data_IF_744259610087
#
_entry.id   IF_744259610087
#
_cell.length_a   1.000
_cell.length_b   1.000
_cell.length_c   1.000
_cell.angle_alpha   90.00
_cell.angle_beta   90.00
_cell.angle_gamma   90.00
#
_symmetry.space_group_name_H-M   'P 1'
#
loop_
_entity.id
_entity.type
_entity.pdbx_description
1 polymer ?
#
# COMPACT_ATOMS: atom_id res chain seq x y z
N UNK A 1 -24.99 12.22 78.81
CA UNK A 1 -24.41 12.32 77.43
C UNK A 1 -22.97 12.35 76.82
N UNK A 2 -22.11 11.94 77.93
CA UNK A 2 -20.88 11.10 77.12
C UNK A 2 -20.72 9.93 77.29
N UNK A 3 -21.89 9.43 77.69
CA UNK A 3 -21.85 7.77 76.72
C UNK A 3 -23.24 7.70 75.21
N UNK A 4 -23.84 8.82 75.81
CA UNK A 4 -24.61 8.75 74.10
C UNK A 4 -23.41 9.16 72.84
N UNK A 5 -22.81 9.67 73.45
CA UNK A 5 -21.78 10.30 72.19
C UNK A 5 -20.28 9.60 71.85
N UNK A 6 -20.27 8.56 73.07
CA UNK A 6 -19.16 7.36 72.48
C UNK A 6 -20.30 6.55 71.51
N UNK A 7 -21.10 6.17 72.03
CA UNK A 7 -22.16 4.80 70.69
C UNK A 7 -22.02 5.51 69.84
N UNK A 8 -22.60 7.40 69.54
CA UNK A 8 -22.38 7.80 68.10
C UNK A 8 -21.23 7.93 67.44
N UNK A 9 -20.11 8.18 68.08
CA UNK A 9 -18.77 8.61 67.80
C UNK A 9 -18.45 7.13 67.69
N UNK A 10 -18.56 5.89 68.26
CA UNK A 10 -18.45 4.43 67.90
C UNK A 10 -19.13 4.00 67.21
N UNK A 11 -20.60 3.92 66.17
CA UNK A 11 -21.01 3.69 65.07
C UNK A 11 -20.45 4.08 63.65
N UNK A 12 -20.18 5.89 63.98
CA UNK A 12 -19.76 6.29 62.81
C UNK A 12 -17.78 5.80 62.53
N UNK A 13 -17.72 5.85 63.73
CA UNK A 13 -16.06 5.03 63.58
C UNK A 13 -16.12 3.75 62.78
N UNK A 14 -17.23 3.03 63.53
CA UNK A 14 -16.77 2.00 62.66
C UNK A 14 -17.52 2.01 60.79
N UNK A 15 -18.30 2.35 60.83
CA UNK A 15 -19.14 2.87 59.45
C UNK A 15 -18.01 3.01 58.41
N UNK A 16 -17.06 4.34 59.02
CA UNK A 16 -15.90 4.79 57.84
C UNK A 16 -14.63 3.49 58.27
N UNK A 17 -14.73 2.97 59.04
CA UNK A 17 -13.69 1.49 58.77
C UNK A 17 -14.52 0.57 57.95
N UNK A 18 -15.57 -0.12 57.65
CA UNK A 18 -16.31 -0.13 56.94
C UNK A 18 -16.16 -0.17 55.42
N UNK A 19 -16.32 1.55 55.48
CA UNK A 19 -16.33 2.31 53.95
C UNK A 19 -15.13 2.02 53.51
N UNK A 20 -13.99 1.97 54.39
CA UNK A 20 -12.59 1.91 54.08
C UNK A 20 -11.75 0.52 53.61
N UNK A 21 -12.49 -0.12 54.12
CA UNK A 21 -12.76 -1.64 53.73
C UNK A 21 -13.37 -2.29 52.53
N UNK A 22 -14.41 -1.73 51.96
CA UNK A 22 -14.67 -2.07 50.95
C UNK A 22 -14.27 -1.71 50.29
N UNK A 23 -14.17 0.18 50.27
CA UNK A 23 -13.21 0.30 48.84
C UNK A 23 -12.16 -0.29 48.84
N UNK A 24 -11.13 -0.37 49.79
CA UNK A 24 -9.59 -1.42 49.45
C UNK A 24 -10.11 -2.84 48.99
N UNK A 25 -10.82 -3.17 49.35
CA UNK A 25 -11.44 -4.47 48.43
C UNK A 25 -11.68 -4.36 47.34
N UNK A 26 -12.28 -3.78 46.71
CA UNK A 26 -12.88 -2.86 45.80
C UNK A 26 -11.35 -2.67 44.35
N UNK A 27 -10.74 -2.21 45.25
CA UNK A 27 -9.40 -1.38 44.24
C UNK A 27 -9.01 -2.43 44.03
N UNK A 28 -8.33 -3.28 45.27
CA UNK A 28 -7.36 -4.85 45.86
C UNK A 28 -7.94 -5.54 44.72
N UNK A 29 -9.30 -6.02 44.35
CA UNK A 29 -10.01 -7.01 43.33
C UNK A 29 -9.96 -6.07 41.92
N UNK A 30 -10.58 -5.18 41.62
CA UNK A 30 -9.91 -4.61 40.60
C UNK A 30 -8.41 -4.58 40.19
N UNK A 31 -7.25 -4.23 40.90
CA UNK A 31 -6.26 -4.27 40.38
C UNK A 31 -5.81 -5.50 39.71
N UNK A 32 -6.62 -6.31 41.14
CA UNK A 32 -5.84 -8.14 40.82
C UNK A 32 -6.73 -8.56 39.48
N UNK A 33 -7.74 -7.89 39.25
CA UNK A 33 -8.52 -8.18 37.28
C UNK A 33 -7.38 -7.51 37.06
N UNK A 34 -7.11 -6.39 36.50
CA UNK A 34 -6.02 -5.71 35.86
C UNK A 34 -4.52 -6.63 35.43
N UNK A 35 -4.34 -6.88 36.92
CA UNK A 35 -2.63 -7.85 36.39
C UNK A 35 -3.64 -9.10 35.72
N UNK A 36 -4.40 -9.64 36.20
CA UNK A 36 -4.94 -11.36 35.53
C UNK A 36 -4.91 -11.24 34.43
N UNK A 37 -5.76 -9.72 33.54
CA UNK A 37 -5.88 -9.24 32.05
C UNK A 37 -4.43 -8.92 31.83
N UNK A 38 -3.36 -8.55 32.28
CA UNK A 38 -1.55 -7.97 31.68
C UNK A 38 -1.03 -9.31 31.84
N UNK A 39 -1.19 -10.29 32.88
CA UNK A 39 -0.77 -12.14 32.65
C UNK A 39 -1.58 -12.79 31.62
N UNK A 40 -2.88 -12.75 31.39
CA UNK A 40 -3.48 -13.10 29.98
C UNK A 40 -2.85 -12.59 28.45
N UNK A 41 -2.95 -11.12 28.50
CA UNK A 41 -2.27 -10.56 27.40
C UNK A 41 -0.98 -10.84 27.22
N UNK A 42 -0.07 -10.94 28.34
CA UNK A 42 1.46 -11.55 28.43
C UNK A 42 1.39 -12.78 27.95
N UNK A 43 0.58 -13.58 28.45
CA UNK A 43 0.62 -14.95 28.01
C UNK A 43 -0.20 -15.50 26.70
N UNK A 44 -0.74 -14.04 26.12
CA UNK A 44 -1.20 -14.36 24.73
C UNK A 44 -0.02 -13.86 23.83
N UNK A 45 0.77 -13.14 24.24
CA UNK A 45 2.00 -12.37 23.46
C UNK A 45 3.18 -13.27 23.84
N UNK A 46 3.48 -13.41 24.50
CA UNK A 46 4.37 -14.38 24.82
C UNK A 46 4.45 -16.13 25.02
N UNK A 47 3.04 -17.09 24.98
CA UNK A 47 2.87 -18.30 23.95
C UNK A 47 2.90 -17.67 22.73
N UNK A 48 4.23 -17.35 22.29
CA UNK A 48 4.43 -17.92 21.22
C UNK A 48 4.66 -19.65 20.80
N UNK A 49 2.86 -19.36 20.30
CA UNK A 49 2.72 -20.88 19.72
C UNK A 49 4.27 -21.03 18.76
N UNK A 50 4.89 -22.04 19.16
CA UNK A 50 5.68 -22.22 17.98
C UNK A 50 4.63 -22.53 16.77
N UNK A 51 3.81 -22.24 16.32
CA UNK A 51 3.24 -22.55 14.97
C UNK A 51 4.27 -23.00 13.31
N UNK A 52 3.98 -24.87 14.22
CA UNK A 52 4.78 -25.33 13.45
C UNK A 52 5.31 -24.97 12.32
N UNK A 53 6.88 -25.38 12.03
CA UNK A 53 7.42 -25.32 10.67
C UNK A 53 6.48 -25.63 9.52
N UNK A 54 6.49 -24.59 8.75
CA UNK A 54 5.23 -24.28 7.82
C UNK A 54 5.54 -25.29 6.74
N UNK A 55 4.09 -26.34 7.03
CA UNK A 55 4.15 -27.35 5.66
C UNK A 55 4.18 -27.04 4.60
N UNK A 56 5.37 -27.82 4.04
CA UNK A 56 5.41 -27.68 2.33
C UNK A 56 3.90 -27.29 1.74
N UNK A 57 4.03 -25.98 1.12
CA UNK A 57 2.57 -25.45 0.72
C UNK A 57 3.02 -24.61 -0.06
N UNK A 58 1.96 -23.75 -0.15
CA UNK A 58 2.03 -22.44 -1.26
C UNK A 58 1.69 -21.08 -0.41
N UNK A 59 2.47 -20.25 -0.76
CA UNK A 59 2.60 -18.76 -0.15
C UNK A 59 1.42 -17.86 -0.76
N UNK A 60 -0.19 -18.11 0.00
CA UNK A 60 -0.71 -17.18 -0.79
C UNK A 60 -0.84 -15.93 -0.15
N UNK A 61 -0.77 -15.23 -1.37
CA UNK A 61 -0.75 -13.65 -1.59
C UNK A 61 -2.27 -13.13 -1.06
N UNK A 62 -2.70 -13.45 -0.10
CA UNK A 62 -4.28 -12.84 0.61
C UNK A 62 -4.37 -11.21 0.51
N UNK A 63 -3.71 -10.35 -0.18
CA UNK A 63 -3.13 -8.91 0.16
C UNK A 63 -4.78 -8.30 0.28
N UNK A 64 -4.43 -7.20 1.39
CA UNK A 64 -5.67 -6.62 1.83
C UNK A 64 -5.80 -5.31 2.00
N UNK A 65 -6.24 -4.76 1.01
CA UNK A 65 -6.08 -2.71 1.24
C UNK A 65 -4.99 -2.39 0.36
N UNK A 66 -4.25 -2.27 0.29
CA UNK A 66 -3.45 -0.67 -1.07
C UNK A 66 -1.87 -1.50 -0.61
N UNK A 67 -1.07 -1.13 -1.74
CA UNK A 67 0.30 -1.01 -1.56
C UNK A 67 1.10 -0.01 -1.42
N UNK A 68 1.39 0.67 -0.53
CA UNK A 68 2.30 1.82 -0.66
C UNK A 68 3.89 1.93 -0.05
N UNK A 69 4.65 2.53 -0.84
CA UNK A 69 6.12 2.70 -0.15
C UNK A 69 6.34 2.02 1.48
N UNK A 70 6.21 3.25 2.06
CA UNK A 70 6.38 3.33 3.65
C UNK A 70 4.70 2.76 4.03
N UNK A 71 4.35 2.02 4.91
CA UNK A 71 3.32 2.25 5.87
C UNK A 71 3.39 3.06 7.21
N UNK A 72 2.53 3.71 6.90
CA UNK A 72 2.62 4.57 8.25
C UNK A 72 2.10 3.78 9.83
N UNK A 73 2.94 4.00 10.61
CA UNK A 73 3.52 3.46 11.93
C UNK A 73 2.24 3.92 12.36
N UNK A 74 1.55 5.61 12.80
CA UNK A 74 0.54 5.56 13.47
C UNK A 74 -0.21 4.55 13.31
N UNK A 75 -0.62 4.06 12.67
CA UNK A 75 -1.87 2.98 12.40
C UNK A 75 -1.83 1.75 12.67
N UNK A 76 -0.66 1.41 13.76
CA UNK A 76 -0.63 0.12 14.48
C UNK A 76 -1.25 0.17 16.05
N UNK A 77 -1.22 1.42 16.27
CA UNK A 77 -2.05 1.93 17.67
C UNK A 77 -3.19 1.38 17.57
N UNK A 78 -3.68 2.56 16.14
CA UNK A 78 -5.01 2.55 15.46
C UNK A 78 -5.89 1.15 15.25
N UNK A 79 -5.25 0.20 15.00
CA UNK A 79 -5.49 -1.53 14.56
C UNK A 79 -5.96 -1.95 15.97
N UNK A 80 -5.15 -1.72 16.80
CA UNK A 80 -5.42 -2.26 18.57
C UNK A 80 -7.41 -1.27 18.71
N UNK A 81 -7.14 -0.16 18.38
CA UNK A 81 -8.36 0.32 19.08
C UNK A 81 -9.52 0.44 18.09
N UNK A 82 -9.63 0.51 16.89
CA UNK A 82 -10.41 -0.13 15.77
C UNK A 82 -11.26 -1.72 15.78
N UNK A 83 -10.09 -2.61 15.68
CA UNK A 83 -10.79 -4.08 16.24
C UNK A 83 -11.43 -3.63 17.16
N UNK A 84 -10.72 -3.55 18.79
CA UNK A 84 -11.57 -3.46 20.13
C UNK A 84 -13.24 -2.55 20.08
N UNK A 85 -13.04 -1.57 18.61
CA UNK A 85 -14.62 -0.73 18.82
C UNK A 85 -15.26 -1.64 17.56
N UNK A 86 -15.08 -2.76 16.69
CA UNK A 86 -15.73 -3.39 15.66
C UNK A 86 -16.08 -2.56 14.89
N UNK A 87 -15.21 -1.82 14.48
CA UNK A 87 -14.78 -1.03 13.20
C UNK A 87 -13.87 -1.45 12.28
N UNK A 88 -13.55 -2.46 11.57
CA UNK A 88 -12.85 -3.41 10.73
C UNK A 88 -13.21 -2.98 9.27
N UNK A 89 -13.00 -1.39 8.59
CA UNK A 89 -12.63 -1.35 7.24
C UNK A 89 -11.19 -1.46 6.52
N UNK A 90 -10.94 -3.05 6.79
CA UNK A 90 -9.82 -4.01 5.99
C UNK A 90 -9.06 -2.71 4.12
N UNK A 91 -10.10 -2.19 3.98
CA UNK A 91 -10.01 -1.70 2.76
C UNK A 91 -8.63 -0.56 3.04
N UNK A 92 -8.16 0.17 4.25
CA UNK A 92 -7.47 0.85 4.63
C UNK A 92 -6.10 0.80 4.78
N UNK A 93 -6.07 -1.10 4.85
CA UNK A 93 -4.91 -1.26 5.18
C UNK A 93 -3.90 -1.39 4.08
N UNK A 94 -2.29 -0.72 4.74
CA UNK A 94 -1.32 -0.13 3.95
C UNK A 94 -0.18 -1.44 4.26
N UNK A 95 0.40 -2.06 3.30
CA UNK A 95 1.10 -3.17 2.90
C UNK A 95 2.58 -2.51 2.14
N UNK A 96 4.12 -2.82 3.00
CA UNK A 96 4.93 -2.37 2.00
C UNK A 96 5.07 -3.13 0.61
N UNK A 97 5.26 -2.15 -0.20
CA UNK A 97 5.82 -2.79 -1.51
C UNK A 97 7.04 -3.63 -1.49
N UNK A 98 7.91 -3.05 -0.55
CA UNK A 98 9.37 -3.17 -0.35
C UNK A 98 8.97 -5.34 0.48
N UNK A 99 8.65 -5.62 1.65
CA UNK A 99 8.28 -6.51 2.27
C UNK A 99 7.48 -7.80 1.23
N UNK A 100 6.20 -7.39 0.92
CA UNK A 100 5.89 -8.09 -0.37
C UNK A 100 6.85 -8.38 -1.59
N UNK A 101 7.70 -7.81 -2.41
CA UNK A 101 8.87 -8.00 -3.31
C UNK A 101 10.04 -8.99 -2.31
N UNK A 102 10.32 -8.45 -1.32
CA UNK A 102 11.04 -9.50 -0.71
C UNK A 102 10.97 -11.12 -0.17
N UNK A 103 9.73 -10.72 0.08
CA UNK A 103 8.45 -11.78 0.96
C UNK A 103 8.49 -13.06 -1.08
N UNK A 104 8.42 -12.45 -1.72
CA UNK A 104 8.12 -13.43 -3.24
C UNK A 104 9.30 -13.95 -3.31
N UNK A 105 10.86 -12.88 -3.29
CA UNK A 105 12.31 -13.68 -3.32
C UNK A 105 12.77 -14.44 -2.58
N UNK A 106 12.07 -14.10 -1.05
CA UNK A 106 12.82 -15.10 -0.08
C UNK A 106 11.94 -16.27 -0.26
N UNK A 107 10.43 -16.84 -0.66
CA UNK A 107 9.67 -17.69 -0.90
C UNK A 107 9.90 -18.18 -2.21
N UNK A 108 10.43 -17.46 -3.46
CA UNK A 108 11.55 -18.37 -4.54
C UNK A 108 12.34 -19.17 -4.03
N UNK A 109 13.05 -19.05 -2.63
CA UNK A 109 14.58 -19.89 -2.53
C UNK A 109 14.17 -20.80 -1.54
N UNK A 110 12.63 -20.46 -0.72
CA UNK A 110 12.34 -21.34 0.32
C UNK A 110 12.11 -22.66 -0.26
N UNK A 111 12.70 -23.25 -0.16
CA UNK A 111 12.04 -25.28 -0.24
C UNK A 111 10.72 -25.73 0.29
N UNK A 112 10.38 -24.67 1.30
CA UNK A 112 9.03 -24.93 1.87
C UNK A 112 7.89 -24.39 1.19
N UNK A 113 8.22 -23.18 0.48
CA UNK A 113 7.51 -22.81 -0.61
C UNK A 113 7.32 -23.47 -1.99
N UNK A 114 6.04 -24.16 -2.57
CA UNK A 114 6.04 -25.08 -4.01
C UNK A 114 5.09 -23.90 -4.96
N UNK A 115 4.63 -23.03 -4.57
CA UNK A 115 3.75 -21.79 -5.80
C UNK A 115 3.62 -20.50 -4.84
N UNK A 116 2.51 -20.09 -5.51
CA UNK A 116 2.17 -19.21 -5.24
C UNK A 116 0.58 -19.28 -5.19
N UNK A 117 -0.35 -18.47 -4.62
CA UNK A 117 -1.88 -18.69 -5.01
C UNK A 117 -1.95 -17.00 -4.58
N UNK A 118 -2.59 -16.27 -5.55
CA UNK A 118 -3.30 -14.36 -5.36
C UNK A 118 -4.29 -15.35 -4.94
N UNK A 119 -5.06 -14.08 -4.11
CA UNK A 119 -6.53 -13.84 -3.86
C UNK A 119 -6.39 -12.35 -3.92
N UNK A 120 -6.67 -11.68 -4.12
CA UNK A 120 -6.43 -10.38 -4.39
C UNK A 120 -8.18 -9.70 -4.64
N UNK A 121 -9.14 -10.34 -3.31
CA UNK A 121 -10.41 -10.06 -3.69
C UNK A 121 -10.55 -8.72 -2.59
N UNK A 122 -9.57 -8.45 -2.01
CA UNK A 122 -9.37 -7.38 -0.71
C UNK A 122 -8.67 -6.31 -1.14
N UNK A 123 -8.04 -6.27 -2.28
CA UNK A 123 -6.75 -5.78 -2.68
C UNK A 123 -7.21 -4.45 -3.30
N UNK A 124 -7.30 -3.23 -2.35
CA UNK A 124 -7.45 -1.84 -3.66
C UNK A 124 -6.87 -1.20 -4.51
N UNK A 125 -5.33 -1.85 -4.67
CA UNK A 125 -4.56 -1.00 -5.86
C UNK A 125 -3.23 -0.66 -4.64
N UNK A 126 -2.42 0.02 -6.65
CA UNK A 126 -1.25 0.30 -5.83
C UNK A 126 -1.20 1.01 -7.14
N UNK A 127 -0.21 2.05 -7.39
CA UNK A 127 0.69 2.76 -8.57
C UNK A 127 1.37 1.92 -9.33
N UNK A 128 0.62 2.48 -10.79
CA UNK A 128 1.27 1.32 -11.40
C UNK A 128 3.06 0.70 -11.90
N UNK A 129 3.92 1.50 -11.38
CA UNK A 129 5.08 1.11 -11.04
C UNK A 129 5.51 0.43 -9.98
N UNK A 130 4.46 0.72 -8.94
CA UNK A 130 4.76 -0.32 -7.94
C UNK A 130 3.87 -1.87 -8.30
N UNK A 131 3.16 -2.12 -8.81
CA UNK A 131 2.76 -3.06 -9.04
C UNK A 131 3.59 -3.83 -10.14
N UNK A 132 3.84 -2.58 -10.71
CA UNK A 132 5.11 -3.82 -12.01
C UNK A 132 6.34 -4.43 -11.27
N UNK A 133 6.75 -3.67 -10.61
CA UNK A 133 7.52 -4.04 -9.35
C UNK A 133 7.31 -5.53 -8.56
N UNK A 134 6.32 -5.56 -8.42
CA UNK A 134 5.88 -7.02 -7.25
C UNK A 134 5.69 -8.09 -8.68
N UNK A 135 5.12 -7.58 -9.90
CA UNK A 135 5.05 -8.39 -11.16
C UNK A 135 6.49 -8.75 -11.81
N UNK A 136 7.24 -8.23 -11.25
CA UNK A 136 8.59 -8.76 -11.89
C UNK A 136 9.34 -9.63 -10.54
N UNK A 137 8.72 -9.33 -9.26
CA UNK A 137 9.10 -10.46 -8.58
C UNK A 137 8.47 -12.08 -8.79
N UNK A 138 6.86 -11.63 -9.14
CA UNK A 138 6.57 -13.08 -9.82
C UNK A 138 6.70 -13.64 -10.76
N UNK A 139 7.62 -12.78 -11.91
CA UNK A 139 8.28 -13.61 -13.12
C UNK A 139 9.42 -13.83 -12.26
N UNK A 140 10.17 -13.68 -11.60
CA UNK A 140 11.39 -14.16 -10.63
C UNK A 140 10.87 -15.34 -10.00
N UNK A 141 10.02 -15.38 -9.54
CA UNK A 141 9.51 -17.09 -8.59
C UNK A 141 9.19 -17.52 -9.94
N UNK A 142 8.52 -17.15 -10.80
CA UNK A 142 8.11 -18.52 -12.05
C UNK A 142 8.90 -18.69 -12.79
N UNK A 143 10.35 -18.52 -13.06
CA UNK A 143 11.15 -18.54 -14.06
C UNK A 143 12.03 -19.73 -12.72
N UNK A 144 11.91 -20.01 -11.62
CA UNK A 144 12.55 -20.66 -10.52
C UNK A 144 11.51 -22.69 -10.71
N UNK A 145 10.62 -21.59 -11.59
CA UNK A 145 10.07 -23.44 -12.06
C UNK A 145 8.54 -23.78 -11.14
N UNK A 146 8.51 -22.77 -10.15
CA UNK A 146 7.43 -22.62 -8.83
C UNK A 146 6.37 -21.84 -9.65
N UNK A 147 4.89 -22.61 -9.62
CA UNK A 147 3.72 -21.93 -10.13
C UNK A 147 3.12 -21.03 -9.36
N UNK A 148 2.50 -19.89 -9.99
CA UNK A 148 1.89 -18.68 -9.41
C UNK A 148 0.40 -19.02 -10.30
N UNK A 149 -0.32 -18.79 -9.47
CA UNK A 149 -1.99 -18.87 -9.83
C UNK A 149 -2.97 -17.56 -9.15
N UNK A 150 -3.81 -17.43 -10.09
CA UNK A 150 -4.71 -15.84 -9.61
C UNK A 150 -5.93 -16.83 -9.25
N UNK A 151 -6.44 -16.49 -8.74
CA UNK A 151 -7.54 -16.86 -8.43
C UNK A 151 -9.20 -15.79 -7.70
N UNK A 152 -10.05 -15.24 -7.92
CA UNK A 152 -10.98 -14.51 -7.79
C UNK A 152 -12.30 -14.77 -8.15
N UNK A 153 -13.66 -14.13 -7.81
CA UNK A 153 -14.53 -14.40 -8.09
C UNK A 153 -15.05 -13.24 -9.10
N UNK A 154 -14.34 -12.05 -8.99
CA UNK A 154 -13.92 -10.75 -9.59
C UNK A 154 -12.48 -10.34 -9.95
N UNK A 155 -12.27 -9.48 -10.96
CA UNK A 155 -11.01 -8.88 -11.05
C UNK A 155 -11.10 -7.28 -11.17
N UNK A 156 -11.10 -6.36 -10.51
CA UNK A 156 -11.12 -4.67 -10.65
C UNK A 156 -10.05 -4.81 -11.74
N UNK A 157 -9.25 -3.96 -12.38
CA UNK A 157 -8.84 -2.85 -13.64
C UNK A 157 -7.31 -3.02 -12.41
N UNK A 158 -7.50 -2.75 -11.17
CA UNK A 158 -5.92 -2.94 -10.79
C UNK A 158 -5.60 -4.39 -9.90
N UNK A 159 -6.45 -5.53 -9.80
CA UNK A 159 -6.43 -6.87 -9.38
C UNK A 159 -5.77 -7.65 -10.38
N UNK A 160 -6.65 -7.19 -11.60
CA UNK A 160 -6.14 -8.33 -13.11
C UNK A 160 -5.05 -7.70 -13.65
N UNK A 161 -3.97 -6.32 -13.18
CA UNK A 161 -3.13 -6.24 -13.67
C UNK A 161 -1.97 -6.82 -12.56
N UNK A 162 -2.24 -7.42 -11.56
CA UNK A 162 -1.34 -8.34 -10.54
C UNK A 162 -1.62 -9.38 -10.94
N UNK A 163 -2.80 -10.06 -10.97
CA UNK A 163 -3.72 -11.42 -11.62
C UNK A 163 -2.57 -12.03 -12.83
N UNK A 164 -2.54 -10.95 -14.00
CA UNK A 164 -1.91 -11.32 -15.25
C UNK A 164 -1.05 -11.76 -15.25
N UNK A 165 0.73 -11.74 -14.03
CA UNK A 165 1.18 -12.52 -14.08
C UNK A 165 1.53 -13.71 -13.46
N UNK A 166 0.19 -14.43 -13.10
CA UNK A 166 0.23 -15.70 -13.03
C UNK A 166 0.77 -16.40 -14.24
N UNK A 167 0.72 -17.91 -14.16
CA UNK A 167 0.57 -18.86 -15.02
C UNK A 167 -0.46 -19.27 -15.57
N UNK A 168 -1.56 -19.52 -14.39
CA UNK A 168 -2.98 -19.75 -14.42
C UNK A 168 -3.97 -18.13 -13.82
N UNK A 169 -5.16 -18.14 -14.33
CA UNK A 169 -6.05 -17.26 -14.03
C UNK A 169 -7.53 -17.82 -13.84
N UNK A 170 -8.04 -18.16 -12.72
CA UNK A 170 -8.97 -18.73 -12.57
C UNK A 170 -10.35 -17.38 -12.35
N UNK A 171 -11.50 -17.78 -12.86
CA UNK A 171 -12.52 -16.81 -12.44
C UNK A 171 -13.73 -17.51 -12.36
N UNK A 172 -14.62 -17.08 -11.26
CA UNK A 172 -15.78 -17.32 -11.39
C UNK A 172 -17.02 -17.46 -12.59
N UNK A 173 -17.34 -18.61 -12.72
CA UNK A 173 -18.67 -18.55 -14.26
C UNK A 173 -19.57 -17.80 -14.21
N UNK A 174 -19.83 -16.83 -13.54
CA UNK A 174 -20.54 -15.37 -12.95
C UNK A 174 -19.92 -14.05 -12.90
N UNK A 175 -18.25 -14.36 -12.93
CA UNK A 175 -17.59 -13.31 -12.32
C UNK A 175 -17.01 -11.90 -13.83
N UNK A 176 -16.58 -10.66 -13.52
CA UNK A 176 -15.84 -10.12 -14.39
C UNK A 176 -14.59 -9.66 -14.61
N UNK A 177 -13.77 -9.69 -15.67
CA UNK A 177 -12.74 -8.59 -15.93
C UNK A 177 -12.73 -7.61 -15.82
N UNK A 178 -13.18 -6.07 -14.57
CA UNK A 178 -13.69 -5.02 -14.96
C UNK A 178 -12.54 -4.33 -15.69
N UNK A 179 -11.97 -4.44 -16.96
CA UNK A 179 -11.26 -2.94 -17.58
C UNK A 179 -11.81 -1.71 -18.42
N UNK A 180 -12.05 -0.84 -17.86
CA UNK A 180 -12.61 0.69 -18.53
C UNK A 180 -11.83 1.78 -18.92
N UNK A 181 -10.36 1.34 -18.62
CA UNK A 181 -9.59 2.73 -18.90
C UNK A 181 -9.27 3.43 -17.67
N UNK A 182 -8.47 4.14 -18.17
CA UNK A 182 -7.72 5.65 -17.25
C UNK A 182 -8.41 6.99 -17.13
N UNK A 183 -9.26 7.42 -16.62
CA UNK A 183 -9.79 8.65 -16.74
C UNK A 183 -8.90 9.51 -15.79
N UNK A 184 -8.86 10.99 -15.68
CA UNK A 184 -8.67 11.86 -14.73
C UNK A 184 -10.15 13.21 -14.59
N UNK A 185 -10.30 13.10 -13.40
CA UNK A 185 -11.43 14.36 -13.39
C UNK A 185 -11.16 15.51 -12.54
N UNK A 186 -11.24 16.61 -12.41
CA UNK A 186 -10.93 17.97 -11.92
C UNK A 186 -12.33 18.33 -11.46
N UNK A 187 -12.53 19.02 -10.01
CA UNK A 187 -13.49 19.88 -10.38
C UNK A 187 -13.01 21.00 -10.31
N UNK A 188 -13.71 22.32 -10.73
CA UNK A 188 -13.51 23.69 -11.36
C UNK A 188 -14.59 24.46 -10.95
N UNK A 189 -14.28 25.58 -10.11
CA UNK A 189 -15.17 26.13 -9.43
C UNK A 189 -15.25 27.74 -9.56
N UNK A 190 -14.51 28.11 -10.64
CA UNK A 190 -14.80 29.59 -10.76
C UNK A 190 -16.01 30.36 -11.21
N UNK A 191 -17.03 29.82 -11.36
CA UNK A 191 -18.70 30.12 -11.14
C UNK A 191 -19.04 30.47 -10.07
N UNK A 192 -18.73 29.76 -9.20
CA UNK A 192 -18.91 29.14 -8.02
C UNK A 192 -18.33 30.46 -7.31
N UNK A 193 -17.08 30.46 -7.07
CA UNK A 193 -16.58 31.56 -6.72
C UNK A 193 -17.01 33.08 -6.99
N UNK A 194 -17.11 33.24 -7.91
CA UNK A 194 -17.43 34.64 -8.43
C UNK A 194 -18.99 34.80 -7.87
N UNK A 195 -19.75 33.71 -7.81
CA UNK A 195 -21.05 34.06 -7.25
C UNK A 195 -21.40 34.46 -5.80
N UNK A 196 -19.95 33.79 -5.22
CA UNK A 196 -19.97 34.43 -3.77
C UNK A 196 -19.17 35.05 -3.58
N UNK A 197 -19.04 35.84 -4.67
CA UNK A 197 -18.12 37.08 -4.68
C UNK A 197 -16.62 37.30 -3.67
N UNK A 198 -16.36 35.87 -4.19
CA UNK A 198 -14.68 35.67 -4.10
C UNK A 198 -13.89 35.95 -4.28
N UNK A 199 -12.94 36.88 -4.11
CA UNK A 199 -11.39 37.80 -4.79
C UNK A 199 -10.61 36.61 -4.61
N UNK A 200 -10.12 36.07 -5.77
CA UNK A 200 -9.26 35.40 -6.02
C UNK A 200 -8.02 35.86 -6.72
N UNK A 201 -6.49 35.58 -6.22
CA UNK A 201 -5.43 35.63 -6.44
C UNK A 201 -4.37 34.61 -6.70
N UNK A 202 -3.75 34.74 -8.48
CA UNK A 202 -3.48 33.68 -8.55
C UNK A 202 -2.02 34.05 -9.19
N UNK A 203 -0.56 33.89 -8.76
CA UNK A 203 0.56 33.57 -9.12
C UNK A 203 1.07 32.34 -10.08
N UNK A 204 1.20 32.83 -11.54
CA UNK A 204 1.74 30.99 -11.49
C UNK A 204 3.22 31.45 -12.87
N UNK A 205 3.99 30.41 -12.61
CA UNK A 205 4.81 30.45 -14.02
C UNK A 205 5.06 29.18 -14.54
N UNK A 206 4.87 29.08 -15.43
CA UNK A 206 4.73 27.32 -16.63
C UNK A 206 2.80 27.63 -17.37
N UNK A 207 3.20 27.50 -18.41
CA UNK A 207 1.60 27.47 -19.60
C UNK A 207 1.07 25.82 -18.66
N UNK A 208 1.50 25.11 -18.47
CA UNK A 208 1.30 23.17 -18.06
C UNK A 208 1.28 23.24 -16.63
N UNK A 209 1.21 23.94 -15.58
CA UNK A 209 1.12 24.29 -14.37
C UNK A 209 -0.19 23.76 -13.93
N UNK A 210 -1.00 23.35 -14.19
CA UNK A 210 -2.62 23.40 -14.44
C UNK A 210 -3.02 23.38 -13.25
N UNK A 211 -2.25 22.79 -12.05
CA UNK A 211 -2.98 22.49 -10.55
C UNK A 211 -4.08 23.97 -9.90
N UNK A 212 -3.86 25.04 -10.45
CA UNK A 212 -4.43 26.50 -10.46
C UNK A 212 -5.83 26.90 -11.54
N UNK A 213 -5.72 25.75 -12.03
CA UNK A 213 -7.27 25.93 -13.18
C UNK A 213 -8.53 25.96 -12.65
N UNK A 214 -8.32 25.32 -11.51
CA UNK A 214 -9.72 24.81 -10.79
C UNK A 214 -10.16 26.48 -10.26
N UNK A 215 -9.46 27.41 -10.06
CA UNK A 215 -9.71 28.34 -9.28
C UNK A 215 -10.17 29.53 -9.94
N UNK A 216 -9.47 29.49 -11.16
CA UNK A 216 -9.42 30.75 -12.37
C UNK A 216 -10.44 30.41 -13.65
N UNK A 217 -11.02 28.86 -14.26
CA UNK A 217 -11.44 28.44 -15.29
C UNK A 217 -12.92 27.62 -14.87
N UNK A 218 -13.59 27.53 -15.59
CA UNK A 218 -14.79 25.93 -15.41
C UNK A 218 -14.44 25.17 -16.10
N UNK A 219 -13.30 25.10 -16.90
CA UNK A 219 -13.11 24.12 -17.56
C UNK A 219 -11.53 23.90 -17.75
N UNK A 220 -10.83 22.81 -18.18
CA UNK A 220 -9.81 22.46 -18.95
C UNK A 220 -9.12 23.46 -19.68
N UNK A 221 -8.02 23.79 -19.56
CA UNK A 221 -7.14 24.67 -20.62
C UNK A 221 -7.14 23.64 -21.64
N UNK A 222 -6.85 24.33 -22.64
CA UNK A 222 -6.30 23.31 -24.19
C UNK A 222 -4.90 22.68 -23.69
N UNK A 223 -3.72 23.55 -22.49
CA UNK A 223 -2.34 23.00 -22.41
C UNK A 223 -2.49 21.68 -21.15
N UNK A 224 -3.47 22.14 -20.11
CA UNK A 224 -3.92 21.22 -19.46
C UNK A 224 -4.12 19.97 -20.06
N UNK A 225 -5.04 20.04 -20.94
CA UNK A 225 -6.08 19.07 -21.70
C UNK A 225 -4.66 17.95 -22.77
N UNK A 226 -4.25 18.70 -23.14
CA UNK A 226 -2.88 18.12 -24.05
C UNK A 226 -1.88 17.37 -23.01
N UNK A 227 -1.25 18.08 -22.14
CA UNK A 227 -0.46 17.17 -21.47
C UNK A 227 -0.83 16.40 -20.37
N UNK A 228 -2.58 16.23 -20.31
CA UNK A 228 -2.77 15.04 -19.67
C UNK A 228 -2.93 14.04 -20.30
N UNK A 229 -3.58 14.67 -21.58
CA UNK A 229 -3.88 13.40 -22.43
C UNK A 229 -2.76 12.52 -22.88
N UNK A 230 -1.69 13.35 -22.76
CA UNK A 230 -0.26 12.99 -23.30
C UNK A 230 -0.12 11.37 -21.90
N UNK A 231 -0.04 12.26 -20.83
CA UNK A 231 0.55 11.29 -20.01
C UNK A 231 -0.54 9.92 -19.71
N UNK A 232 -1.66 10.33 -19.63
CA UNK A 232 -2.80 8.84 -19.43
C UNK A 232 -2.61 8.51 -20.33
N UNK A 233 -2.68 8.56 -21.65
CA UNK A 233 -2.87 7.89 -22.86
C UNK A 233 -1.17 6.81 -23.10
N UNK A 234 -0.54 7.67 -22.29
CA UNK A 234 0.70 6.07 -21.79
C UNK A 234 0.61 5.71 -20.92
N UNK A 235 0.06 6.08 -19.96
CA UNK A 235 0.07 4.75 -18.73
C UNK A 235 -0.88 3.86 -19.22
N UNK A 236 -1.89 4.08 -19.95
CA UNK A 236 -3.19 3.43 -20.22
C UNK A 236 -2.51 2.07 -21.18
N UNK A 237 -1.81 3.02 -22.29
CA UNK A 237 -0.92 2.32 -23.07
C UNK A 237 0.10 1.12 -22.60
N UNK A 238 0.96 1.41 -21.35
CA UNK A 238 1.70 0.65 -20.60
C UNK A 238 0.80 -0.35 -19.39
N UNK A 239 -0.19 -0.26 -19.42
CA UNK A 239 -0.80 -1.31 -18.79
C UNK A 239 -1.39 -1.99 -19.47
N UNK A 240 -1.90 -2.16 -21.23
CA UNK A 240 -2.27 -3.15 -22.00
C UNK A 240 -1.09 -3.45 -22.68
N UNK A 241 0.10 -3.36 -22.66
CA UNK A 241 1.22 -3.70 -23.19
C UNK A 241 1.85 -4.94 -22.07
N UNK A 242 2.30 -4.30 -20.82
CA UNK A 242 2.39 -5.41 -20.00
C UNK A 242 1.50 -6.58 -19.84
N UNK A 243 -0.27 -5.96 -19.68
CA UNK A 243 -1.25 -7.73 -19.83
C UNK A 243 -1.40 -7.88 -20.81
N UNK A 244 -0.99 -7.13 -21.91
CA UNK A 244 -0.84 -8.00 -23.60
C UNK A 244 0.31 -8.94 -23.60
N UNK A 245 0.98 -8.52 -23.06
CA UNK A 245 2.78 -9.22 -23.16
C UNK A 245 2.42 -10.59 -22.12
N UNK A 246 1.58 -10.57 -20.91
CA UNK A 246 1.51 -11.16 -20.02
C UNK A 246 0.64 -12.26 -20.31
N UNK A 247 -0.16 -12.11 -21.09
CA UNK A 247 -1.75 -12.84 -21.74
C UNK A 247 -0.92 -13.12 -22.98
N UNK A 248 -0.12 -13.19 -23.80
CA UNK A 248 0.28 -13.24 -24.78
C UNK A 248 -0.82 -13.53 -25.88
N UNK A 249 -1.50 -12.57 -25.91
CA UNK A 249 -2.10 -11.80 -26.94
C UNK A 249 -2.35 -10.27 -27.30
N UNK A 250 -2.22 -9.40 -28.37
CA UNK A 250 -2.72 -8.16 -28.49
C UNK A 250 -3.19 -7.62 -27.74
N UNK A 251 -2.76 -6.14 -27.51
CA UNK A 251 -3.45 -4.97 -26.91
C UNK A 251 -4.43 -4.97 -27.17
N UNK A 252 -4.93 -4.23 -28.15
CA UNK A 252 -6.70 -4.62 -28.63
C UNK A 252 -7.19 -5.47 -28.13
N UNK A 253 -7.10 -6.66 -27.94
CA UNK A 253 -7.79 -7.71 -27.63
C UNK A 253 -7.83 -7.88 -25.97
N UNK A 254 -6.88 -7.61 -25.31
CA UNK A 254 -6.97 -6.97 -23.34
C UNK A 254 -8.47 -5.76 -23.75
N UNK A 255 -8.21 -5.02 -24.26
CA UNK A 255 -9.25 -4.04 -24.21
C UNK A 255 -9.28 -3.81 -25.28
N UNK A 256 -10.99 -3.95 -26.26
CA UNK A 256 -10.73 -3.25 -27.75
C UNK A 256 -11.56 -1.51 -27.90
N UNK A 257 -11.77 -0.90 -26.77
CA UNK A 257 -12.71 -0.15 -26.89
C UNK A 257 -13.91 -0.29 -26.09
N UNK A 258 -14.46 0.85 -25.51
CA UNK A 258 -15.65 0.75 -25.46
C UNK A 258 -16.81 0.12 -26.53
N UNK A 259 -16.47 0.35 -27.26
CA UNK A 259 -17.49 -0.80 -28.69
C UNK A 259 -17.33 -1.93 -29.01
N UNK A 260 -15.60 -2.21 -28.95
CA UNK A 260 -15.77 -3.40 -29.26
C UNK A 260 -15.57 -4.18 -28.13
N UNK A 261 -15.96 -3.55 -26.80
CA UNK A 261 -16.53 -4.64 -25.41
C UNK A 261 -17.82 -4.54 -25.47
N UNK A 262 -18.45 -3.71 -25.50
CA UNK A 262 -20.12 -3.77 -25.64
C UNK A 262 -20.68 -5.31 -26.86
N UNK A 263 -19.61 -4.91 -28.39
CA UNK A 263 -20.17 -5.46 -29.50
C UNK A 263 -19.68 -7.35 -28.81
N UNK A 264 -18.30 -7.57 -28.29
CA UNK A 264 -17.71 -8.80 -27.82
C UNK A 264 -19.29 -9.38 -26.33
N UNK A 265 -19.44 -8.34 -25.53
CA UNK A 265 -20.77 -8.91 -24.82
C UNK A 265 -21.82 -9.36 -25.05
N UNK A 266 -22.40 -8.55 -26.38
CA UNK A 266 -23.33 -8.92 -26.96
C UNK A 266 -23.54 -10.23 -27.60
N UNK A 267 -22.44 -10.25 -28.07
CA UNK A 267 -22.03 -12.04 -28.52
C UNK A 267 -22.12 -13.17 -27.73
N UNK A 268 -21.75 -12.72 -26.53
CA UNK A 268 -21.87 -13.66 -25.30
C UNK A 268 -23.34 -13.61 -24.84
N UNK A 269 -24.00 -12.87 -24.95
CA UNK A 269 -25.42 -12.78 -24.53
C UNK A 269 -25.24 -11.92 -22.99
N UNK A 270 -24.29 -10.94 -22.57
CA UNK A 270 -23.86 -10.23 -21.41
C UNK A 270 -23.22 -11.08 -20.88
N UNK A 271 -22.75 -12.37 -20.78
CA UNK A 271 -21.88 -12.93 -20.18
C UNK A 271 -20.65 -12.76 -19.90
N UNK A 272 -20.50 -11.74 -18.74
CA UNK A 272 -18.61 -11.50 -18.77
C UNK A 272 -17.62 -12.75 -18.79
N UNK A 273 -17.76 -13.69 -17.98
CA UNK A 273 -17.17 -14.55 -18.01
C UNK A 273 -16.68 -15.53 -19.29
N UNK A 274 -17.84 -15.63 -19.56
CA UNK A 274 -17.48 -16.20 -21.09
C UNK A 274 -16.89 -15.47 -22.21
N UNK A 275 -17.23 -14.17 -22.16
CA UNK A 275 -16.09 -13.17 -22.77
C UNK A 275 -14.98 -13.01 -22.29
N UNK A 276 -14.60 -13.11 -21.39
CA UNK A 276 -13.12 -12.93 -20.61
C UNK A 276 -12.51 -14.76 -20.90
N UNK A 277 -13.21 -15.70 -20.78
CA UNK A 277 -12.33 -16.59 -21.39
C UNK A 277 -12.19 -16.95 -23.17
N UNK A 278 -13.54 -16.68 -23.53
CA UNK A 278 -13.33 -16.77 -25.18
C UNK A 278 -11.88 -15.89 -25.82
N UNK A 279 -11.71 -14.57 -24.94
CA UNK A 279 -10.74 -13.79 -25.52
C UNK A 279 -9.47 -13.82 -24.67
N UNK A 280 -9.22 -14.83 -24.13
CA UNK A 280 -8.38 -15.12 -23.58
C UNK A 280 -7.81 -14.44 -22.28
N UNK A 281 -8.20 -13.36 -21.71
CA UNK A 281 -8.32 -13.05 -20.58
C UNK A 281 -8.02 -13.54 -19.21
N UNK A 282 -9.04 -14.96 -19.14
CA UNK A 282 -8.85 -15.72 -17.79
C UNK A 282 -8.59 -17.21 -18.54
N UNK A 283 -7.62 -18.23 -18.10
CA UNK A 283 -7.49 -19.33 -18.40
C UNK A 283 -8.98 -20.56 -18.42
N UNK A 284 -9.79 -20.44 -17.28
CA UNK A 284 -10.58 -21.26 -16.82
C UNK A 284 -11.69 -20.77 -15.86
N UNK A 285 -12.63 -21.11 -15.89
CA UNK A 285 -13.86 -20.72 -15.60
C UNK A 285 -14.53 -21.65 -14.40
N UNK A 286 -14.45 -21.35 -13.09
CA UNK A 286 -14.28 -22.52 -12.18
C UNK A 286 -15.07 -22.15 -10.82
N UNK A 287 -16.19 -22.70 -10.28
CA UNK A 287 -16.69 -22.21 -8.58
C UNK A 287 -15.53 -22.52 -7.92
N UNK A 288 -15.71 -21.76 -6.63
CA UNK A 288 -14.88 -21.37 -5.40
C UNK A 288 -13.86 -22.91 -5.17
N UNK A 289 -15.28 -23.95 -5.08
CA UNK A 289 -14.78 -25.54 -4.76
C UNK A 289 -14.17 -26.43 -5.90
N UNK A 290 -14.48 -26.07 -7.37
CA UNK A 290 -13.31 -26.36 -8.29
C UNK A 290 -12.03 -25.77 -8.17
N UNK A 291 -11.50 -24.62 -7.70
CA UNK A 291 -10.54 -24.18 -7.21
C UNK A 291 -10.01 -24.40 -6.41
N UNK A 292 -10.48 -25.04 -5.25
CA UNK A 292 -9.87 -25.38 -3.98
C UNK A 292 -9.50 -26.86 -3.94
N UNK A 293 -10.49 -27.50 -4.86
CA UNK A 293 -9.50 -28.90 -5.32
C UNK A 293 -8.69 -29.33 -6.20
N UNK A 294 -8.69 -28.20 -6.97
CA UNK A 294 -7.12 -27.98 -7.93
C UNK A 294 -6.15 -27.80 -7.50
N UNK A 295 -6.41 -26.84 -6.04
CA UNK A 295 -5.01 -26.01 -5.29
C UNK A 295 -4.73 -27.38 -4.75
N UNK A 296 -5.89 -27.80 -3.80
CA UNK A 296 -5.38 -29.16 -3.36
C UNK A 296 -4.90 -30.26 -3.87
N UNK A 297 -4.98 -30.26 -5.05
CA UNK A 297 -4.65 -31.50 -5.83
C UNK A 297 -3.07 -31.28 -5.87
N UNK A 298 -2.96 -29.35 -6.54
CA UNK A 298 -1.39 -29.05 -6.71
C UNK A 298 -0.28 -29.09 -5.33
N UNK A 299 -0.80 -28.45 -4.04
CA UNK A 299 -0.80 -28.35 -3.05
C UNK A 299 -0.69 -29.10 -1.80
N UNK A 300 -1.66 -29.88 -2.13
CA UNK A 300 -1.47 -30.95 -1.07
C UNK A 300 -3.09 -30.26 0.05
N UNK A 301 -3.49 -31.22 1.21
CA UNK A 301 -4.39 -31.50 1.97
C UNK A 301 -3.96 -30.86 2.72
N UNK A 302 -4.20 -30.18 4.10
CA UNK A 302 -3.96 -30.01 5.52
C UNK A 302 -5.30 -30.75 6.13
N UNK A 303 -4.76 -31.60 7.03
CA UNK A 303 -5.75 -32.50 7.65
C UNK A 303 -6.15 -30.64 9.37
N UNK A 304 -5.17 -29.99 9.24
CA UNK A 304 -4.76 -29.52 10.15
C UNK A 304 -5.79 -28.15 9.94
N UNK A 305 -5.61 -27.32 8.95
CA UNK A 305 -6.17 -25.90 8.17
C UNK A 305 -7.30 -26.50 8.02
N UNK A 306 -7.92 -27.86 7.51
CA UNK A 306 -8.89 -28.19 6.78
C UNK A 306 -9.15 -27.32 5.57
N UNK A 307 -7.95 -27.43 4.67
CA UNK A 307 -8.32 -26.63 3.26
C UNK A 307 -6.61 -27.09 2.06
N UNK A 308 -6.30 -26.50 1.07
CA UNK A 308 -4.98 -26.87 0.35
C UNK A 308 -4.30 -26.58 1.44
N UNK A 309 -2.72 -26.91 1.72
CA UNK A 309 -1.61 -26.62 2.11
C UNK A 309 -1.33 -24.99 1.54
N UNK A 310 -1.19 -23.85 2.76
CA UNK A 310 -0.87 -22.79 1.94
C UNK A 310 -0.45 -21.74 3.53
N UNK A 311 0.48 -21.00 3.53
CA UNK A 311 0.74 -19.86 4.56
C UNK A 311 0.04 -18.58 3.65
N UNK A 312 -0.27 -17.59 4.63
CA UNK A 312 -0.83 -16.18 4.06
C UNK A 312 0.76 -15.40 3.90
N UNK A 313 0.42 -14.32 3.38
CA UNK A 313 1.46 -13.36 3.16
C UNK A 313 2.09 -13.24 4.89
N UNK A 314 0.64 -12.47 5.44
CA UNK A 314 1.01 -12.09 6.37
C UNK A 314 1.57 -12.62 8.24
N UNK A 315 1.28 -14.25 8.18
CA UNK A 315 1.67 -15.53 8.83
C UNK A 315 3.43 -15.87 8.29
N UNK A 316 4.04 -15.43 6.72
CA UNK A 316 5.06 -16.04 6.01
C UNK A 316 6.17 -14.67 6.79
N UNK A 317 6.66 -15.27 7.98
CA UNK A 317 7.90 -14.76 8.73
C UNK A 317 9.25 -14.61 7.76
N UNK A 318 9.59 -13.39 7.00
CA UNK A 318 10.38 -12.19 6.05
C UNK A 318 11.84 -12.49 7.55
N UNK A 319 12.75 -12.60 6.62
CA UNK A 319 13.92 -12.79 7.53
C UNK A 319 14.41 -11.34 6.93
N UNK A 320 15.06 -11.32 8.55
CA UNK A 320 15.77 -9.73 8.77
C UNK A 320 17.10 -10.23 7.58
N UNK A 321 17.81 -9.30 7.04
CA UNK A 321 18.93 -9.27 6.51
C UNK A 321 20.24 -9.46 7.32
N UNK A 322 21.05 -10.28 7.20
CA UNK A 322 22.43 -10.30 8.39
C UNK A 322 22.97 -9.08 7.63
N UNK A 323 23.58 -8.27 9.08
CA UNK A 323 23.95 -6.79 8.96
C UNK A 323 25.44 -7.51 8.58
N UNK A 324 25.63 -6.44 7.73
CA UNK A 324 27.04 -6.82 7.21
C UNK A 324 28.47 -5.82 7.54
N UNK A 325 28.04 -4.89 8.39
CA UNK A 325 28.99 -3.94 8.71
C UNK A 325 28.80 -2.69 7.90
N UNK A 326 28.97 -2.69 6.77
CA UNK A 326 28.64 -1.69 5.60
C UNK A 326 26.82 -1.93 5.37
N UNK A 327 26.10 -0.21 4.71
CA UNK A 327 25.06 -0.18 4.45
C UNK A 327 25.13 0.96 3.70
N UNK A 328 23.67 0.81 2.68
CA UNK A 328 23.39 1.38 1.49
C UNK A 328 21.99 2.10 2.57
N UNK A 329 21.90 3.74 3.26
CA UNK A 329 20.43 4.27 3.50
C UNK A 329 19.33 4.25 2.05
N UNK A 330 18.56 3.81 3.04
CA UNK A 330 17.12 3.99 2.20
C UNK A 330 16.24 4.91 2.67
N UNK A 331 16.26 6.56 2.28
CA UNK A 331 14.95 7.04 2.86
C UNK A 331 13.96 7.63 2.08
N UNK A 332 12.81 7.73 2.53
CA UNK A 332 11.80 7.52 2.15
C UNK A 332 10.98 9.15 2.25
N UNK A 333 10.42 9.49 0.60
CA UNK A 333 9.96 10.96 0.35
C UNK A 333 8.23 10.18 -0.05
N UNK A 334 7.21 9.94 0.81
CA UNK A 334 6.24 9.66 0.26
C UNK A 334 5.43 10.38 1.12
N UNK A 335 4.46 11.10 -0.19
CA UNK A 335 2.96 11.69 0.12
C UNK A 335 3.74 13.40 -0.31
N UNK A 336 2.93 14.57 0.01
CA UNK A 336 3.36 15.42 0.05
C UNK A 336 3.47 16.45 0.45
N UNK A 337 4.92 17.18 0.50
CA UNK A 337 5.56 18.15 1.27
C UNK A 337 5.04 18.93 1.69
N UNK A 338 5.76 19.15 3.12
CA UNK A 338 5.03 20.16 4.06
C UNK A 338 6.18 20.36 4.66
N UNK A 339 6.04 21.95 5.10
CA UNK A 339 7.06 22.43 5.85
C UNK A 339 6.77 22.30 7.48
N UNK A 340 8.08 21.57 7.92
CA UNK A 340 8.21 21.29 9.62
C UNK A 340 8.57 19.00 10.11
N UNK A 341 8.28 18.89 10.56
CA UNK A 341 7.97 17.49 11.03
C UNK A 341 7.02 16.62 9.71
N UNK A 342 7.57 15.35 9.85
CA UNK A 342 6.31 14.18 9.77
C UNK A 342 5.05 13.97 9.94
N UNK A 343 3.96 14.07 9.04
CA UNK A 343 2.22 14.15 9.55
C UNK A 343 2.01 12.93 8.60
N UNK A 344 0.85 12.57 9.24
CA UNK A 344 0.49 11.54 8.63
C UNK A 344 0.61 11.35 7.00
N UNK A 345 0.53 10.11 6.21
CA UNK A 345 0.75 10.46 4.69
C UNK A 345 1.37 11.57 3.97
N UNK A 346 2.25 12.81 4.92
CA UNK A 346 3.15 13.28 4.06
C UNK A 346 4.47 13.28 4.89
N UNK A 347 5.37 14.56 3.53
CA UNK A 347 6.34 14.19 3.68
C UNK A 347 7.01 15.12 5.11
N UNK A 348 7.22 15.59 5.89
CA UNK A 348 7.90 16.81 6.66
C UNK A 348 9.57 16.81 6.57
N UNK A 349 9.94 18.16 5.77
CA UNK A 349 10.77 18.74 5.22
C UNK A 349 11.86 18.41 6.70
N UNK A 350 11.80 18.61 7.48
CA UNK A 350 12.84 18.31 8.76
C UNK A 350 13.55 17.16 9.36
N UNK A 351 11.95 16.26 9.44
CA UNK A 351 12.50 14.54 9.34
C UNK A 351 12.82 13.99 8.47
N UNK A 352 12.54 14.45 7.29
CA UNK A 352 13.36 13.81 6.01
C UNK A 352 14.59 14.52 5.63
N UNK A 353 14.80 15.88 5.92
CA UNK A 353 16.55 16.25 6.68
C UNK A 353 17.21 15.68 7.43
N UNK A 354 16.29 15.60 8.85
CA UNK A 354 17.73 14.69 9.79
C UNK A 354 17.78 13.20 9.26
N UNK A 355 17.00 13.01 9.19
CA UNK A 355 17.48 11.48 7.95
C UNK A 355 18.27 10.78 7.16
N UNK A 356 18.79 12.50 6.26
CA UNK A 356 19.47 12.52 5.34
C UNK A 356 21.15 12.50 6.39
N UNK A 357 20.59 13.38 7.14
CA UNK A 357 21.54 13.98 7.71
C UNK A 357 22.31 12.62 8.44
N UNK A 358 21.77 11.83 9.50
CA UNK A 358 22.00 10.56 10.27
C UNK A 358 22.45 9.82 9.01
N UNK A 359 22.09 9.04 7.70
CA UNK A 359 22.95 8.81 7.07
C UNK A 359 24.25 9.20 6.47
N UNK A 360 24.30 10.91 6.44
CA UNK A 360 25.26 11.46 5.90
C UNK A 360 26.35 11.39 6.93
N UNK A 361 25.85 11.31 8.26
CA UNK A 361 27.09 11.28 9.37
C UNK A 361 27.30 9.70 10.01
N UNK A 362 26.53 9.01 10.05
CA UNK A 362 27.04 7.89 9.95
C UNK A 362 28.01 6.98 9.13
N UNK A 363 29.47 6.58 9.74
CA UNK A 363 30.24 5.91 8.80
C UNK A 363 30.22 4.73 8.19
N UNK A 364 29.08 3.81 8.27
CA UNK A 364 28.74 2.69 7.82
C UNK A 364 28.24 2.79 6.79
N UNK A 365 26.99 3.75 6.57
CA UNK A 365 26.56 4.33 5.31
C UNK A 365 27.25 4.51 4.44
N UNK A 366 27.32 4.03 3.17
CA UNK A 366 28.48 4.12 1.96
C UNK A 366 27.86 4.79 0.98
N UNK A 367 26.35 4.86 0.73
CA UNK A 367 25.33 5.48 -0.34
C UNK A 367 23.86 5.57 0.41
N UNK A 368 23.25 6.77 -0.33
CA UNK A 368 22.01 6.91 -0.12
C UNK A 368 20.89 6.65 -1.18
N UNK A 369 20.28 5.54 -1.05
CA UNK A 369 18.79 5.99 -1.82
C UNK A 369 17.98 6.59 -1.27
N UNK A 370 17.34 8.02 -2.28
CA UNK A 370 16.41 8.73 -2.08
C UNK A 370 14.83 8.19 -2.52
N UNK A 371 14.44 7.22 -2.03
CA UNK A 371 13.15 6.53 -2.67
C UNK A 371 11.56 7.56 -2.64
N UNK A 372 11.66 8.28 -4.03
CA UNK A 372 10.50 9.05 -3.78
C UNK A 372 8.71 8.96 -4.41
N UNK A 373 7.63 9.01 -3.82
CA UNK A 373 6.39 8.77 -4.10
C UNK A 373 5.47 10.23 -3.70
N UNK A 374 6.21 11.47 -4.59
CA UNK A 374 5.18 12.73 -4.29
C UNK A 374 5.17 13.33 -5.40
N UNK A 375 4.00 13.94 -5.29
CA UNK A 375 3.41 15.15 -6.47
C UNK A 375 4.20 16.51 -6.05
N UNK A 376 4.98 16.78 -5.23
CA UNK A 376 5.41 17.87 -4.41
C UNK A 376 4.84 19.03 -3.61
N UNK A 377 5.01 19.50 -3.06
CA UNK A 377 4.51 20.74 -1.74
C UNK A 377 5.35 21.63 -2.02
N UNK A 378 5.11 22.25 -0.42
CA UNK A 378 6.05 23.30 -0.09
C UNK A 378 7.41 23.72 -0.69
N UNK A 379 7.69 24.94 -1.42
CA UNK A 379 9.00 24.82 -1.74
C UNK A 379 10.36 25.22 -0.92
N UNK A 380 10.05 25.34 0.65
CA UNK A 380 10.78 25.82 1.58
C UNK A 380 11.18 24.38 1.84
N UNK A 381 9.95 23.29 2.67
CA UNK A 381 11.03 22.38 2.52
C UNK A 381 11.60 21.42 2.18
N UNK A 382 11.12 21.86 0.40
CA UNK A 382 12.15 21.11 -0.90
C UNK A 382 13.31 21.36 -0.90
N UNK A 383 13.42 22.38 -0.90
CA UNK A 383 15.00 23.29 -0.22
C UNK A 383 15.58 22.58 0.73
N UNK A 384 15.24 22.68 2.06
CA UNK A 384 15.45 21.86 2.97
C UNK A 384 16.01 20.66 2.99
N UNK A 385 15.20 19.70 2.47
CA UNK A 385 15.50 18.32 1.73
C UNK A 385 16.73 18.18 0.79
N UNK A 386 16.91 19.02 -0.27
CA UNK A 386 18.03 19.35 -1.37
C UNK A 386 18.78 19.73 -0.71
N UNK A 387 19.14 20.52 0.32
CA UNK A 387 20.28 21.27 0.65
C UNK A 387 20.98 19.85 1.65
N UNK A 388 20.17 19.07 2.28
CA UNK A 388 21.01 17.98 3.22
C UNK A 388 21.27 16.86 1.82
N UNK A 389 20.33 16.44 0.99
CA UNK A 389 20.86 15.35 -0.13
C UNK A 389 22.12 16.16 -0.93
N UNK A 390 22.24 17.01 -0.91
CA UNK A 390 23.62 17.73 -1.61
C UNK A 390 24.58 17.89 -0.68
N UNK A 391 24.55 17.90 0.76
CA UNK A 391 25.54 18.19 1.72
C UNK A 391 25.71 16.14 1.73
N UNK A 392 25.09 15.43 1.81
CA UNK A 392 25.50 14.45 1.72
C UNK A 392 26.66 13.63 0.04
N UNK A 393 26.21 14.31 -0.89
CA UNK A 393 26.94 13.93 -2.12
C UNK A 393 28.09 14.96 -1.86
N UNK A 394 28.10 15.92 -1.19
CA UNK A 394 29.76 16.62 -1.21
C UNK A 394 30.52 16.14 -0.01
N UNK A 395 29.90 15.23 0.58
CA UNK A 395 30.31 14.80 1.91
C UNK A 395 30.93 12.98 1.45
N UNK A 396 30.78 12.85 -0.21
CA UNK A 396 31.78 12.00 -0.68
C UNK A 396 30.63 10.69 -0.82
N UNK A 397 29.50 10.58 -0.38
CA UNK A 397 28.08 9.13 -0.20
C UNK A 397 27.47 9.49 -1.44
N UNK A 398 27.84 8.80 -2.06
CA UNK A 398 26.90 9.03 -3.65
C UNK A 398 25.17 8.91 -3.02
N UNK A 399 24.51 9.57 -3.82
CA UNK A 399 23.32 9.65 -3.69
C UNK A 399 22.28 9.24 -4.93
N UNK A 400 21.56 8.34 -4.69
CA UNK A 400 20.69 7.51 -6.29
C UNK A 400 19.24 7.92 -5.87
N UNK A 401 18.31 8.19 -6.96
CA UNK A 401 17.17 8.84 -5.84
C UNK A 401 16.07 7.49 -7.64
N UNK A 402 15.38 6.95 -6.27
CA UNK A 402 14.34 5.97 -6.96
C UNK A 402 12.99 6.32 -7.00
N UNK A 403 12.58 6.88 -8.42
CA UNK A 403 11.12 7.45 -8.28
C UNK A 403 9.99 6.24 -8.68
N UNK A 404 9.03 6.25 -7.95
CA UNK A 404 8.14 5.18 -7.87
C UNK A 404 6.46 5.60 -7.58
N UNK A 405 5.68 5.77 -8.67
CA UNK A 405 4.35 6.43 -8.37
C UNK A 405 4.47 7.80 -9.36
N UNK A 406 5.02 8.96 -8.20
CA UNK A 406 5.17 10.41 -8.47
C UNK A 406 6.53 10.78 -7.92
N UNK A 407 7.22 11.80 -8.89
CA UNK A 407 7.95 12.92 -8.56
C UNK A 407 8.23 13.95 -8.77
N UNK A 408 7.12 14.82 -8.94
CA UNK A 408 6.88 15.88 -9.56
C UNK A 408 6.91 17.21 -8.57
N UNK A 409 7.25 18.53 -9.50
CA UNK A 409 7.21 19.36 -8.72
C UNK A 409 8.42 19.76 -7.07
N UNK A 410 7.87 19.89 -6.42
CA UNK A 410 8.84 19.50 -4.68
C UNK A 410 9.29 18.18 -5.13
N UNK A 411 8.76 17.07 -5.38
CA UNK A 411 9.28 15.40 -5.80
C UNK A 411 10.06 15.78 -6.88
N UNK A 412 10.08 16.42 -7.72
CA UNK A 412 11.72 16.72 -8.59
C UNK A 412 12.50 17.39 -8.01
N UNK A 413 12.29 18.97 -7.38
CA UNK A 413 13.26 19.01 -6.52
C UNK A 413 14.21 18.32 -5.87
N UNK A 414 13.66 17.88 -4.67
CA UNK A 414 14.59 17.52 -3.90
C UNK A 414 15.42 15.71 -4.27
N UNK A 415 15.06 15.71 -5.65
CA UNK A 415 15.65 14.49 -6.57
C UNK A 415 16.76 15.00 -7.52
N UNK A 416 17.29 16.21 -7.96
CA UNK A 416 18.01 17.34 -8.39
C UNK A 416 19.57 17.17 -7.69
N UNK A 417 19.77 17.49 -6.20
CA UNK A 417 20.80 16.93 -6.42
C UNK A 417 21.86 15.36 -6.29
N UNK A 418 20.90 14.30 -6.77
CA UNK A 418 21.34 12.94 -7.14
C UNK A 418 22.56 12.63 -7.99
N UNK A 419 23.03 11.80 -7.79
CA UNK A 419 24.40 11.31 -8.49
C UNK A 419 23.90 11.05 -9.67
N UNK A 420 22.55 9.94 -9.70
CA UNK A 420 21.74 9.26 -10.50
C UNK A 420 20.29 9.39 -10.19
N UNK A 421 19.53 9.45 -11.07
CA UNK A 421 17.63 9.13 -11.26
C UNK A 421 17.44 8.17 -12.03
N UNK A 422 16.52 6.99 -11.33
CA UNK A 422 15.92 5.92 -11.85
C UNK A 422 14.64 6.42 -11.91
N UNK A 423 13.79 6.08 -12.65
CA UNK A 423 12.27 6.64 -13.03
C UNK A 423 11.99 4.94 -13.58
N UNK A 424 10.20 4.94 -13.47
CA UNK A 424 9.66 3.66 -14.04
C UNK A 424 8.75 4.07 -14.74
N UNK A 425 9.16 3.93 -16.73
CA UNK A 425 8.36 3.78 -17.50
C UNK A 425 6.69 4.83 -17.53
N UNK A 426 6.40 4.55 -16.05
CA UNK A 426 5.03 5.00 -16.01
C UNK A 426 5.35 6.20 -14.55
N UNK A 427 6.35 6.10 -14.46
CA UNK A 427 6.33 7.68 -13.60
C UNK A 427 5.77 8.83 -13.57
N UNK A 428 5.20 9.58 -13.23
CA UNK A 428 4.93 10.83 -13.40
C UNK A 428 5.81 11.70 -12.60
N UNK A 429 6.61 12.33 -13.40
CA UNK A 429 7.73 13.07 -12.75
C UNK A 429 7.98 14.57 -13.76
N UNK A 430 9.18 15.87 -13.38
CA UNK A 430 8.77 16.81 -13.90
C UNK A 430 7.78 17.45 -13.48
N UNK A 431 6.63 18.48 -14.00
CA UNK A 431 6.09 19.18 -13.36
C UNK A 431 7.11 20.66 -12.87
N UNK A 432 7.98 20.82 -13.69
CA UNK A 432 8.56 22.19 -13.35
C UNK A 432 8.37 23.54 -13.30
N UNK A 433 7.75 23.77 -12.52
CA UNK A 433 6.78 25.28 -12.59
C UNK A 433 6.47 25.76 -11.48
N UNK A 434 6.07 26.64 -10.98
CA UNK A 434 5.62 26.95 -9.80
C UNK A 434 3.80 28.08 -9.47
N UNK A 435 3.59 28.07 -8.78
CA UNK A 435 2.22 28.53 -8.29
C UNK A 435 1.97 28.99 -6.81
N UNK A 436 0.89 30.40 -6.50
CA UNK A 436 1.23 30.44 -5.39
C UNK A 436 -0.41 31.25 -5.08
#
# INVERSE_FOLDING_TARGET
>A
MRTLWRFIAGFFKWTWRLLNFVREMVLNLFFIFLVLVGVGIWMQVSGGDSKEKASRGALLLDISGVIVDKPDSSQRFSKLSRQLLGASSDRLQENSLFDIVNTIRQAKDDRNITGIVMDLKNFAGGDQPSMQYIGKALKEFRDSGKPVYAVGENYSQGQYYLASFANKIWLSPQGVVDLHGFATNSLYYKSLLDKLKVSTHVFRVGTYKSAVEPFIRDDMSPAAREADSRWIGELWQNYLNTVAANRQIPAHQVFPGAQGLLEGLTKTGGDTAKYALENKLVDALASSAEIEKALTKEFGWSKTDKNYRAISYYDYALKTPADTGDSIGVVFANGAIMDGEETQGNVGGDTTAAQIRDARLDPKVKAIVLRVNSPGGSVTASEVIRAELAAARAAGKPVVVSMGGMAASGGYWISTPANYIVANPSTLTGSIGIFA
#
